data_IF_103683680295
#
_entry.id   IF_103683680295
#
_cell.length_a   1.000
_cell.length_b   1.000
_cell.length_c   1.000
_cell.angle_alpha   90.00
_cell.angle_beta   90.00
_cell.angle_gamma   90.00
#
_symmetry.space_group_name_H-M   'P 1'
#
loop_
_entity.id
_entity.type
_entity.pdbx_description
1 polymer ?
#
# COMPACT_ATOMS: atom_id res chain seq x y z
N UNK A 1 3.80 3.83 5.48
CA UNK A 1 2.54 3.31 5.37
C UNK A 1 1.44 3.79 6.26
N UNK A 2 1.35 4.33 7.84
CA UNK A 2 0.37 4.85 8.88
C UNK A 2 0.06 5.84 8.11
N UNK A 3 0.75 6.84 7.82
CA UNK A 3 0.65 8.36 7.09
C UNK A 3 0.02 8.38 5.74
N UNK A 4 0.39 7.87 5.06
CA UNK A 4 -0.64 7.39 3.40
C UNK A 4 -1.57 7.13 3.35
N UNK A 5 -1.73 5.98 4.92
CA UNK A 5 -3.66 5.75 5.38
C UNK A 5 -4.30 6.23 6.10
N UNK A 6 -3.77 6.90 6.82
CA UNK A 6 -4.69 7.80 7.09
C UNK A 6 -4.88 9.21 5.74
N UNK A 7 -4.07 9.46 5.19
CA UNK A 7 -4.53 10.22 3.95
C UNK A 7 -5.52 9.79 3.37
N UNK A 8 -5.20 7.86 3.02
CA UNK A 8 -6.65 7.73 2.00
C UNK A 8 -7.85 8.06 3.00
N UNK A 9 -7.89 7.52 4.03
CA UNK A 9 -8.85 7.91 5.01
C UNK A 9 -9.49 9.01 4.68
N UNK A 10 -8.66 10.47 5.73
CA UNK A 10 -9.16 11.82 5.18
C UNK A 10 -9.65 12.01 3.62
N UNK A 11 -9.33 11.54 2.44
CA UNK A 11 -9.40 11.68 0.92
C UNK A 11 -10.80 11.02 0.80
N UNK A 12 -10.77 9.86 1.81
CA UNK A 12 -12.20 9.13 1.15
C UNK A 12 -13.54 9.42 1.73
N UNK A 13 -13.23 10.56 2.70
CA UNK A 13 -14.29 11.30 3.02
C UNK A 13 -14.28 13.08 2.83
N UNK A 14 -13.68 13.14 2.59
CA UNK A 14 -12.98 14.78 2.21
C UNK A 14 -13.18 14.95 0.60
N UNK A 15 -13.40 14.18 -0.58
CA UNK A 15 -13.27 13.88 -2.10
C UNK A 15 -14.49 14.62 -2.30
N UNK A 16 -15.58 14.25 -2.30
CA UNK A 16 -16.73 15.40 -2.63
C UNK A 16 -17.41 16.40 -1.23
N UNK A 17 -18.03 17.11 -2.01
CA UNK A 17 -18.60 18.21 -1.23
C UNK A 17 -19.79 18.36 -1.77
N UNK A 18 -20.94 18.07 -1.01
CA UNK A 18 -21.06 18.01 -0.14
C UNK A 18 -20.82 16.49 0.55
N UNK A 19 -20.52 16.03 1.73
CA UNK A 19 -19.72 14.71 1.89
C UNK A 19 -20.99 13.41 2.12
N UNK A 20 -22.04 14.19 2.33
CA UNK A 20 -23.52 13.58 2.59
C UNK A 20 -24.14 12.81 1.41
N UNK A 21 -23.38 13.12 0.27
CA UNK A 21 -24.04 12.93 -1.02
C UNK A 21 -23.43 11.39 -1.42
N UNK A 22 -22.46 11.29 -0.51
CA UNK A 22 -21.92 9.67 -0.73
C UNK A 22 -22.72 8.81 -0.19
N UNK A 23 -23.78 9.31 0.58
CA UNK A 23 -24.34 8.41 1.50
C UNK A 23 -26.38 8.73 1.02
N UNK A 24 -26.61 9.81 0.96
CA UNK A 24 -27.80 10.36 0.78
C UNK A 24 -27.87 10.44 -0.79
N UNK A 25 -28.68 9.54 -1.44
CA UNK A 25 -29.04 9.82 -3.05
C UNK A 25 -29.92 10.80 -3.56
N UNK A 26 -30.76 11.55 -2.35
CA UNK A 26 -31.27 12.73 -2.67
C UNK A 26 -30.29 14.05 -2.75
N UNK A 27 -28.96 14.24 -2.47
CA UNK A 27 -28.17 15.27 -2.78
C UNK A 27 -26.89 14.59 -3.34
N UNK A 28 -27.57 13.19 -4.82
CA UNK A 28 -26.57 13.15 -5.65
C UNK A 28 -26.59 14.27 -6.57
N UNK A 29 -27.53 15.16 -6.91
CA UNK A 29 -27.06 16.30 -8.07
C UNK A 29 -26.22 17.11 -7.25
N UNK A 30 -26.19 17.63 -6.34
CA UNK A 30 -25.37 18.40 -5.49
C UNK A 30 -23.80 17.55 -5.61
N UNK A 31 -23.51 16.60 -6.04
CA UNK A 31 -22.18 16.51 -5.38
C UNK A 31 -21.17 17.28 -6.61
N UNK A 32 -19.99 17.59 -6.25
CA UNK A 32 -19.40 18.34 -6.77
C UNK A 32 -17.93 17.14 -6.10
N UNK A 33 -17.77 16.57 -6.99
CA UNK A 33 -16.18 15.84 -6.92
C UNK A 33 -14.97 16.43 -7.22
N UNK A 34 -13.90 17.03 -6.49
CA UNK A 34 -12.90 17.64 -6.60
C UNK A 34 -11.37 16.87 -6.75
N UNK A 35 -11.95 15.64 -6.30
CA UNK A 35 -10.89 14.47 -6.32
C UNK A 35 -11.09 12.71 -7.12
N UNK A 36 -10.76 12.15 -7.73
CA UNK A 36 -11.07 11.18 -8.43
C UNK A 36 -10.52 10.56 -7.22
N UNK A 37 -11.25 9.62 -6.09
CA UNK A 37 -10.81 8.41 -5.89
C UNK A 37 -10.22 7.22 -5.92
N UNK A 38 -10.42 6.81 -7.04
CA UNK A 38 -9.71 6.09 -7.55
C UNK A 38 -8.22 6.23 -8.18
N UNK A 39 -7.96 7.22 -8.36
CA UNK A 39 -6.34 8.05 -8.68
C UNK A 39 -5.81 7.85 -7.70
N UNK A 40 -6.93 8.18 -6.14
CA UNK A 40 -5.77 8.11 -5.06
C UNK A 40 -5.61 6.85 -4.63
N UNK A 41 -6.61 6.08 -4.58
CA UNK A 41 -6.66 4.39 -4.06
C UNK A 41 -5.61 3.77 -4.90
N UNK A 42 -5.69 4.46 -6.24
CA UNK A 42 -4.46 3.18 -6.97
C UNK A 42 -2.99 3.55 -6.97
N UNK A 43 -2.55 4.77 -6.45
CA UNK A 43 -1.70 5.33 -6.14
C UNK A 43 -1.40 4.69 -4.73
N UNK A 44 -2.47 4.95 -3.83
CA UNK A 44 -2.01 4.36 -2.35
C UNK A 44 -1.61 2.15 -2.60
N UNK A 45 -2.63 1.73 -3.39
CA UNK A 45 -2.07 0.14 -3.30
C UNK A 45 -0.83 0.20 -4.17
N UNK A 46 -0.70 0.89 -5.35
CA UNK A 46 0.64 0.77 -6.01
C UNK A 46 2.32 1.02 -5.20
N UNK A 47 2.25 1.53 -4.61
CA UNK A 47 2.99 2.34 -3.25
C UNK A 47 3.03 1.19 -2.32
N UNK A 48 1.54 0.64 -1.71
CA UNK A 48 1.78 -0.37 -0.52
C UNK A 48 2.46 -1.68 -1.17
N UNK A 49 2.09 -2.04 -2.67
CA UNK A 49 2.61 -2.99 -2.74
C UNK A 49 4.14 -3.19 -3.19
N UNK A 50 4.63 -1.96 -4.03
CA UNK A 50 6.08 -1.70 -3.99
C UNK A 50 6.77 -1.61 -2.54
N UNK A 51 6.49 -1.20 -1.30
CA UNK A 51 7.12 -1.64 -0.19
C UNK A 51 7.01 -2.83 -0.18
N UNK A 52 6.17 -3.70 -0.50
CA UNK A 52 6.12 -5.45 0.09
C UNK A 52 7.59 -6.02 -0.57
N UNK A 53 7.39 -5.53 -2.11
CA UNK A 53 8.64 -6.27 -2.45
C UNK A 53 9.73 -5.97 -2.31
N UNK A 54 9.82 -4.50 -1.72
CA UNK A 54 11.34 -3.87 -1.03
C UNK A 54 11.57 -4.55 0.18
N UNK A 55 10.70 -5.03 1.15
CA UNK A 55 10.67 -5.64 2.34
C UNK A 55 10.99 -7.15 1.93
N UNK A 56 10.36 -7.48 1.00
CA UNK A 56 10.67 -8.96 0.43
C UNK A 56 12.38 -8.69 -0.14
N UNK A 57 13.08 -7.71 -0.77
CA UNK A 57 13.89 -7.82 -0.93
C UNK A 57 15.18 -7.19 0.09
N UNK A 58 14.89 -6.70 1.46
CA UNK A 58 15.70 -6.48 2.43
C UNK A 58 16.91 -7.73 3.16
N UNK A 59 16.17 -9.16 2.85
CA UNK A 59 16.94 -10.07 3.61
C UNK A 59 17.97 -10.80 2.97
N UNK A 60 17.88 -10.16 1.21
CA UNK A 60 18.97 -10.65 0.14
C UNK A 60 20.20 -9.90 0.48
N UNK A 61 20.03 -8.44 0.31
CA UNK A 61 20.78 -7.66 0.93
C UNK A 61 21.69 -8.09 2.71
N UNK A 62 21.17 -7.87 3.36
CA UNK A 62 21.55 -7.95 4.54
C UNK A 62 22.66 -9.41 4.78
N UNK A 63 21.72 -10.44 4.26
CA UNK A 63 22.58 -11.89 4.33
C UNK A 63 24.04 -11.37 3.16
N UNK A 64 24.15 -10.84 2.08
CA UNK A 64 25.23 -10.53 1.34
C UNK A 64 26.42 -10.42 1.92
N UNK A 65 26.80 -9.77 3.24
CA UNK A 65 27.71 -9.70 3.82
C UNK A 65 27.90 -10.68 4.83
N UNK A 66 27.46 -11.37 5.21
CA UNK A 66 27.72 -12.68 6.36
C UNK A 66 28.68 -13.56 5.47
N UNK A 67 29.06 -13.94 6.12
CA UNK A 67 29.78 -15.55 5.40
C UNK A 67 29.23 -16.71 6.15
N UNK A 68 28.26 -17.06 5.03
CA UNK A 68 27.18 -18.11 4.97
C UNK A 68 27.34 -18.84 3.58
N UNK A 69 27.25 -20.66 3.70
CA UNK A 69 26.98 -20.69 2.49
C UNK A 69 26.14 -20.42 2.00
N UNK A 70 26.29 -20.47 1.10
CA UNK A 70 25.52 -20.05 -0.39
C UNK A 70 24.14 -20.70 -0.59
N UNK A 71 23.84 -21.84 0.13
CA UNK A 71 23.01 -22.66 0.15
C UNK A 71 21.82 -22.26 1.00
N UNK A 72 22.39 -21.89 2.39
CA UNK A 72 21.70 -21.68 3.72
C UNK A 72 21.20 -20.37 3.50
N UNK A 73 21.79 -19.48 2.91
CA UNK A 73 21.33 -18.53 2.31
C UNK A 73 20.22 -17.81 1.64
N UNK A 74 19.89 -19.12 0.45
CA UNK A 74 19.02 -18.93 -0.22
C UNK A 74 18.15 -19.10 0.36
N UNK A 75 17.70 -20.18 1.25
CA UNK A 75 16.84 -21.10 1.81
C UNK A 75 15.95 -19.93 3.10
N UNK A 76 17.22 -19.74 3.78
CA UNK A 76 16.61 -18.36 4.66
C UNK A 76 15.97 -17.19 4.07
N UNK A 77 16.64 -16.88 2.84
CA UNK A 77 16.07 -15.74 2.22
C UNK A 77 14.54 -16.13 1.75
N UNK A 78 14.55 -17.23 0.72
CA UNK A 78 13.47 -17.74 0.03
C UNK A 78 11.88 -17.66 1.58
N UNK A 79 12.81 -18.57 2.65
CA UNK A 79 11.47 -18.65 3.42
C UNK A 79 11.00 -17.74 3.95
N UNK A 80 11.82 -15.98 4.30
CA UNK A 80 11.48 -14.46 4.43
C UNK A 80 10.81 -13.85 4.00
N UNK A 81 10.85 -14.71 2.46
CA UNK A 81 10.20 -13.98 1.23
C UNK A 81 8.89 -14.14 0.94
N UNK A 82 9.18 -15.64 0.76
CA UNK A 82 7.90 -16.21 0.12
C UNK A 82 7.03 -17.15 1.65
N UNK A 83 7.43 -17.32 2.56
CA UNK A 83 7.06 -17.94 4.00
C UNK A 83 6.52 -19.62 3.93
N UNK A 84 7.59 -19.46 2.86
CA UNK A 84 7.26 -21.47 2.86
C UNK A 84 8.46 -22.25 3.83
N UNK A 85 8.32 -22.20 4.69
CA UNK A 85 9.08 -23.64 5.39
C UNK A 85 9.58 -24.53 4.72
#
# INVERSE_FOLDING_TARGET
MVIMSIFLAVTVFAQCTPAESIWNPELADQRVCHLSLTAVAITYCSYAAAMDFILAGFPWIALHGLNMKPKERHTICLSLSLGVL
#
